data_IF_919331760968
#
_entry.id   IF_919331760968
#
_cell.length_a   1.000
_cell.length_b   1.000
_cell.length_c   1.000
_cell.angle_alpha   90.00
_cell.angle_beta   90.00
_cell.angle_gamma   90.00
#
_symmetry.space_group_name_H-M   'P 1'
#
loop_
_entity.id
_entity.type
_entity.pdbx_description
1 polymer ?
#
# COMPACT_ATOMS: atom_id res chain seq x y z
N UNK A 1 -4.71 -29.98 10.27
CA UNK A 1 -4.77 -29.11 9.07
C UNK A 1 -4.78 -29.57 7.87
N UNK A 2 -6.10 -29.20 6.74
CA UNK A 2 -6.07 -29.74 5.45
C UNK A 2 -4.60 -29.32 4.66
N UNK A 3 -3.69 -29.88 4.12
CA UNK A 3 -2.67 -29.30 3.51
C UNK A 3 -3.60 -28.50 2.24
N UNK A 4 -3.13 -27.78 1.70
CA UNK A 4 -2.52 -27.41 0.54
C UNK A 4 -2.47 -28.23 -0.83
N UNK A 5 -3.00 -28.72 -1.86
CA UNK A 5 -2.54 -29.19 -2.78
C UNK A 5 -2.27 -28.32 -3.65
N UNK A 6 -1.34 -28.84 -4.73
CA UNK A 6 -0.84 -28.54 -5.79
C UNK A 6 -1.81 -27.71 -6.57
N UNK A 7 -2.78 -27.82 -6.92
CA UNK A 7 -3.97 -27.39 -7.78
C UNK A 7 -4.76 -26.20 -6.79
N UNK A 8 -4.69 -26.19 -5.23
CA UNK A 8 -5.10 -24.84 -4.96
C UNK A 8 -4.14 -23.94 -4.59
N UNK A 9 -2.66 -23.86 -5.20
CA UNK A 9 -2.03 -22.93 -5.24
C UNK A 9 -2.20 -22.61 -6.52
N UNK A 10 -2.36 -23.75 -7.56
CA UNK A 10 -2.40 -22.98 -9.21
C UNK A 10 -3.70 -21.90 -9.35
N UNK A 11 -4.62 -21.88 -8.20
CA UNK A 11 -6.01 -20.66 -8.29
C UNK A 11 -5.59 -19.73 -7.77
N UNK A 12 -4.39 -19.58 -6.81
CA UNK A 12 -3.77 -18.40 -6.40
C UNK A 12 -2.27 -17.67 -6.68
N UNK A 13 -2.80 -17.18 -7.98
CA UNK A 13 -1.64 -15.99 -8.25
C UNK A 13 -1.79 -15.16 -8.09
N UNK A 14 -1.08 -14.54 -7.17
CA UNK A 14 -0.99 -12.63 -6.36
C UNK A 14 -0.88 -12.24 -7.36
N UNK A 15 0.07 -12.69 -8.29
CA UNK A 15 0.17 -11.35 -9.52
C UNK A 15 -1.34 -11.31 -10.69
N UNK A 16 -2.09 -12.02 -10.42
CA UNK A 16 -3.17 -12.03 -11.15
C UNK A 16 -4.44 -11.45 -10.63
N UNK A 17 -4.17 -11.36 -8.66
CA UNK A 17 -5.17 -11.20 -7.83
C UNK A 17 -5.27 -9.67 -7.79
N UNK A 18 -4.49 -8.59 -8.17
CA UNK A 18 -4.19 -7.13 -8.25
C UNK A 18 -4.14 -6.73 -9.86
N UNK A 19 -4.54 -7.35 -10.81
CA UNK A 19 -4.91 -6.90 -11.96
C UNK A 19 -6.22 -6.41 -12.18
N UNK A 20 -7.13 -5.04 -12.36
CA UNK A 20 -7.09 -3.94 -12.59
C UNK A 20 -8.29 -3.79 -11.17
N UNK A 21 -7.94 -3.93 -10.08
CA UNK A 21 -7.71 -3.32 -9.26
C UNK A 21 -6.85 -2.27 -8.31
N UNK A 22 -7.55 -0.90 -7.72
CA UNK A 22 -6.23 -0.06 -6.75
C UNK A 22 -6.61 -0.56 -5.18
N UNK A 23 -5.25 -0.23 -4.62
CA UNK A 23 -5.11 -0.92 -4.12
C UNK A 23 -4.33 0.10 -3.25
N UNK A 24 -4.01 0.04 -2.18
CA UNK A 24 -2.76 0.68 -0.78
C UNK A 24 -2.46 -0.36 -0.08
N UNK A 25 -1.10 -0.78 0.13
CA UNK A 25 -0.60 -1.81 1.13
C UNK A 25 0.17 -1.15 1.74
N UNK A 26 0.29 -1.45 3.41
CA UNK A 26 0.91 -0.72 4.15
C UNK A 26 1.69 -1.42 4.92
N UNK A 27 2.78 -1.31 5.11
CA UNK A 27 3.96 -1.93 5.44
C UNK A 27 3.87 -1.96 7.18
N UNK A 28 3.23 -3.11 7.84
CA UNK A 28 3.13 -3.37 8.94
C UNK A 28 3.67 -4.25 9.85
N UNK A 29 5.08 -4.43 9.56
CA UNK A 29 5.48 -5.29 10.05
C UNK A 29 6.17 -4.85 11.44
N UNK A 30 6.67 -5.14 12.37
CA UNK A 30 7.89 -5.19 13.45
C UNK A 30 8.54 -3.44 13.43
N UNK A 31 9.34 -3.22 12.53
CA UNK A 31 9.50 -1.86 12.51
C UNK A 31 9.00 -0.67 11.62
N UNK A 32 8.06 -1.22 10.97
CA UNK A 32 7.02 -0.27 10.48
C UNK A 32 5.58 0.39 11.54
N UNK A 33 5.36 -0.50 12.38
CA UNK A 33 4.27 -0.50 13.59
C UNK A 33 5.45 0.57 14.52
N UNK A 34 6.50 0.57 14.53
CA UNK A 34 7.55 1.21 15.77
C UNK A 34 7.86 2.74 15.14
N UNK A 35 7.86 3.01 13.44
CA UNK A 35 7.93 4.13 12.76
C UNK A 35 6.55 4.54 12.52
N UNK A 36 4.91 4.70 13.23
CA UNK A 36 4.30 4.85 12.73
C UNK A 36 3.58 4.49 12.06
N UNK A 37 3.23 3.51 11.37
CA UNK A 37 2.74 2.68 10.32
C UNK A 37 1.25 2.55 10.54
N UNK A 38 1.09 2.26 11.68
CA UNK A 38 -0.26 2.72 12.37
C UNK A 38 -1.22 2.88 12.61
N UNK A 39 -0.59 4.77 12.68
CA UNK A 39 -1.15 5.90 12.33
C UNK A 39 -1.89 6.19 10.60
N UNK A 40 -0.49 5.99 10.06
CA UNK A 40 -0.55 5.85 8.67
C UNK A 40 -1.60 4.95 7.85
N UNK A 41 -1.76 3.78 8.68
CA UNK A 41 -3.35 3.24 8.05
C UNK A 41 -4.53 3.94 8.52
N UNK A 42 -4.79 4.00 9.58
CA UNK A 42 -5.79 4.68 10.23
C UNK A 42 -6.70 5.61 9.64
N UNK A 43 -5.58 6.97 9.22
CA UNK A 43 -5.80 8.31 8.44
C UNK A 43 -5.99 7.80 7.12
N UNK A 44 -5.66 6.66 6.35
CA UNK A 44 -6.09 6.05 5.07
C UNK A 44 -7.41 5.76 5.35
N UNK A 45 -7.58 4.75 6.24
CA UNK A 45 -9.21 4.10 6.20
C UNK A 45 -10.25 5.21 6.17
N UNK A 46 -10.07 6.20 7.33
CA UNK A 46 -10.35 7.32 7.71
C UNK A 46 -10.86 8.29 6.53
N UNK A 47 -10.11 8.65 6.16
CA UNK A 47 -10.17 9.83 4.96
C UNK A 47 -10.59 9.48 3.60
N UNK A 48 -10.12 7.63 3.42
CA UNK A 48 -11.12 6.95 2.27
C UNK A 48 -12.29 7.07 1.99
N UNK A 49 -12.97 6.73 3.61
CA UNK A 49 -14.68 6.60 3.26
C UNK A 49 -14.64 8.15 3.64
N UNK A 50 -14.57 9.09 4.43
CA UNK A 50 -14.91 10.69 4.01
C UNK A 50 -14.72 11.09 2.62
N UNK A 51 -13.60 10.67 2.21
CA UNK A 51 -14.05 11.66 0.96
C UNK A 51 -14.29 10.47 -0.27
N UNK A 52 -15.14 9.24 0.31
CA UNK A 52 -15.64 8.93 -0.71
C UNK A 52 -14.68 8.03 -1.90
N UNK A 53 -13.64 7.65 -2.05
CA UNK A 53 -12.25 7.05 -2.60
C UNK A 53 -12.92 5.26 -2.14
N UNK A 54 -12.93 5.03 -3.19
CA UNK A 54 -12.85 3.89 -3.31
C UNK A 54 -11.73 3.08 -3.76
N UNK A 55 -10.95 2.33 -2.90
CA UNK A 55 -9.83 1.99 -2.97
C UNK A 55 -9.88 0.98 -2.07
N UNK A 56 -8.85 -0.31 -1.94
CA UNK A 56 -8.82 -1.42 -0.83
C UNK A 56 -7.80 -1.40 -0.33
N UNK A 57 -7.44 -0.90 1.22
CA UNK A 57 -6.27 -0.38 1.76
C UNK A 57 -6.25 -2.00 2.65
N UNK A 58 -4.89 -2.30 2.57
CA UNK A 58 -4.30 -3.94 3.03
C UNK A 58 -3.51 -3.31 3.71
N UNK A 59 -3.26 -4.23 4.81
CA UNK A 59 -1.74 -4.34 5.97
C UNK A 59 -0.89 -5.55 5.05
N UNK A 60 0.67 -5.31 5.18
CA UNK A 60 1.52 -5.68 4.08
C UNK A 60 2.17 -5.96 5.37
N UNK A 61 3.43 -7.28 5.12
CA UNK A 61 4.89 -7.89 6.17
C UNK A 61 5.78 -7.12 5.29
N UNK A 62 7.11 -7.10 6.13
CA UNK A 62 8.26 -6.54 5.67
C UNK A 62 8.46 -6.11 4.29
N UNK A 63 8.86 -5.40 4.14
CA UNK A 63 9.11 -5.05 2.71
C UNK A 63 10.43 -4.30 2.33
N UNK A 64 11.46 -5.14 2.84
CA UNK A 64 12.96 -4.98 3.36
C UNK A 64 13.45 -3.87 3.62
N UNK A 65 13.09 -2.06 3.47
CA UNK A 65 13.31 -1.73 3.80
C UNK A 65 13.35 -0.18 5.22
N UNK A 66 13.59 -1.04 6.13
CA UNK A 66 13.40 -0.88 7.74
C UNK A 66 13.89 0.91 7.45
N UNK A 67 14.99 1.58 7.33
CA UNK A 67 15.41 2.42 7.09
C UNK A 67 14.12 4.04 5.97
N UNK A 68 13.51 3.43 5.60
CA UNK A 68 12.25 3.72 4.57
C UNK A 68 10.96 3.58 5.56
N UNK A 69 10.73 3.13 5.92
CA UNK A 69 9.34 3.31 7.11
C UNK A 69 8.97 4.85 7.59
N UNK A 70 7.29 4.49 7.77
CA UNK A 70 6.62 3.85 7.39
C UNK A 70 6.61 3.42 5.20
N UNK A 71 6.00 2.36 5.15
CA UNK A 71 6.75 2.15 3.76
C UNK A 71 5.29 1.85 2.97
N UNK A 72 4.64 2.60 1.99
CA UNK A 72 3.00 2.38 1.13
C UNK A 72 3.49 1.83 -0.19
N UNK A 73 2.97 1.11 -0.44
CA UNK A 73 2.65 0.57 -1.80
C UNK A 73 1.48 1.01 -2.33
N UNK A 74 1.20 1.39 -3.58
CA UNK A 74 0.66 2.05 -3.67
C UNK A 74 0.16 1.32 -5.35
N UNK A 75 -1.43 1.27 -5.80
CA UNK A 75 -1.45 0.42 -7.00
C UNK A 75 -2.78 1.36 -7.92
N UNK A 76 -2.59 1.93 -8.96
CA UNK A 76 -3.92 2.45 -9.55
C UNK A 76 -3.74 2.21 -10.92
N UNK A 77 -4.83 1.65 -11.30
CA UNK A 77 -5.11 1.56 -12.27
C UNK A 77 -4.57 2.32 -14.23
N UNK A 78 -3.23 2.21 -14.33
CA UNK A 78 -3.06 3.21 -15.56
C UNK A 78 -2.21 4.00 -14.60
N UNK A 79 -1.46 3.62 -13.47
CA UNK A 79 -0.13 4.14 -12.98
C UNK A 79 0.86 3.06 -12.67
N UNK A 80 2.33 3.39 -13.11
CA UNK A 80 3.17 2.20 -12.13
C UNK A 80 2.93 2.12 -10.99
N UNK A 81 3.11 0.75 -10.23
CA UNK A 81 2.85 0.25 -8.88
C UNK A 81 4.26 0.96 -8.51
N UNK A 82 3.94 2.28 -7.39
CA UNK A 82 4.73 3.25 -6.39
C UNK A 82 5.00 2.87 -5.23
N UNK A 83 6.16 2.47 -5.20
CA UNK A 83 5.88 2.47 -3.36
C UNK A 83 6.67 3.74 -2.49
N UNK A 84 5.94 4.29 -1.98
CA UNK A 84 6.40 5.52 -1.23
C UNK A 84 7.01 5.49 0.35
N UNK A 85 8.09 5.74 0.41
CA UNK A 85 8.94 5.68 2.37
C UNK A 85 8.94 6.98 3.15
N UNK A 86 9.24 7.15 4.11
CA UNK A 86 8.60 7.83 4.91
C UNK A 86 7.52 8.35 5.48
N UNK A 87 6.13 7.98 5.09
CA UNK A 87 5.10 8.12 4.87
C UNK A 87 4.46 8.64 6.19
N UNK A 88 4.07 9.90 6.44
CA UNK A 88 3.55 10.55 7.68
C UNK A 88 1.86 10.01 7.04
N UNK A 89 1.56 10.46 8.29
CA UNK A 89 -0.03 10.68 8.15
C UNK A 89 -0.38 11.41 7.04
N UNK A 90 -0.07 13.00 6.75
CA UNK A 90 -0.18 14.16 5.85
C UNK A 90 -0.10 13.20 4.41
N UNK A 91 1.48 13.22 4.07
CA UNK A 91 1.83 12.23 2.99
C UNK A 91 0.66 11.00 2.48
N UNK A 92 0.41 10.26 4.01
CA UNK A 92 -0.92 9.18 3.37
C UNK A 92 -2.18 10.10 2.92
N UNK A 93 -2.72 11.03 3.76
CA UNK A 93 -3.74 12.05 3.37
C UNK A 93 -3.45 12.31 1.34
N UNK A 94 -2.68 12.90 1.23
CA UNK A 94 -1.70 13.28 0.22
C UNK A 94 -1.60 12.44 -1.36
N UNK A 95 -1.32 11.27 -1.07
CA UNK A 95 -1.57 10.01 -1.50
C UNK A 95 -3.17 9.51 -2.09
N UNK A 96 -3.98 9.58 -1.04
CA UNK A 96 -5.05 9.47 -1.77
C UNK A 96 -5.16 10.81 -2.76
N UNK A 97 -5.20 11.99 -2.38
CA UNK A 97 -5.85 12.82 -3.01
C UNK A 97 -4.97 13.12 -4.65
N UNK A 98 -3.70 13.36 -4.47
CA UNK A 98 -3.34 13.21 -5.85
C UNK A 98 -3.08 12.35 -6.26
N UNK A 99 -2.14 11.08 -5.97
CA UNK A 99 -2.14 9.84 -6.51
C UNK A 99 -3.05 8.89 -6.56
N UNK A 100 -4.42 8.65 -6.08
CA UNK A 100 -5.76 7.68 -6.13
C UNK A 100 -6.62 8.44 -7.00
N UNK A 101 -6.73 10.02 -6.87
CA UNK A 101 -7.49 10.41 -7.72
C UNK A 101 -7.20 11.36 -8.73
N UNK A 102 -6.39 11.96 -8.29
CA UNK A 102 -5.72 12.82 -9.61
C UNK A 102 -4.63 12.29 -10.79
N UNK A 103 -4.08 10.99 -10.32
CA UNK A 103 -3.35 10.11 -10.85
C UNK A 103 -2.00 10.86 -10.85
N UNK A 104 -1.61 11.88 -10.29
CA UNK A 104 -0.36 11.88 -9.94
C UNK A 104 0.80 12.04 -8.50
N UNK A 105 1.83 11.49 -9.82
CA UNK A 105 2.85 10.94 -8.46
C UNK A 105 2.93 11.92 -7.09
N UNK A 106 3.52 11.69 -6.28
CA UNK A 106 4.29 12.60 -5.22
C UNK A 106 5.77 11.99 -5.51
N UNK A 107 6.17 12.51 -6.35
CA UNK A 107 8.11 12.50 -6.46
C UNK A 107 8.53 12.08 -5.57
N UNK A 108 8.57 13.51 -4.29
CA UNK A 108 9.71 13.94 -3.25
C UNK A 108 9.51 12.26 -2.12
N UNK A 109 8.44 11.39 -2.71
CA UNK A 109 8.28 10.45 -1.33
C UNK A 109 8.68 8.99 -1.70
N UNK A 110 8.88 8.94 -3.47
CA UNK A 110 9.03 7.80 -3.90
C UNK A 110 10.21 7.13 -3.32
N UNK A 111 10.05 5.75 -2.99
CA UNK A 111 11.54 4.77 -2.68
C UNK A 111 11.35 3.63 -3.49
N UNK A 112 12.82 3.48 -4.10
CA UNK A 112 13.31 2.56 -5.10
C UNK A 112 13.73 1.83 -4.30
N UNK A 113 13.50 0.29 -4.58
CA UNK A 113 14.82 -1.07 -3.73
C UNK A 113 15.76 -1.09 -4.50
N UNK A 114 16.82 -0.48 -4.44
CA UNK A 114 17.74 -1.34 -5.05
C UNK A 114 18.34 -3.12 -4.63
#
# INVERSE_FOLDING_TARGET
MKKLTKGDIEKVDPAKKDIGKNWIKVGMSTCGVAAGAGEVYLALLEESKKRNVEIDIRKCGCQGACSAEPLVEVNVEGLPKVLYGRVTKDVAITILERHVRNKKLLHDYIFEIN
#
